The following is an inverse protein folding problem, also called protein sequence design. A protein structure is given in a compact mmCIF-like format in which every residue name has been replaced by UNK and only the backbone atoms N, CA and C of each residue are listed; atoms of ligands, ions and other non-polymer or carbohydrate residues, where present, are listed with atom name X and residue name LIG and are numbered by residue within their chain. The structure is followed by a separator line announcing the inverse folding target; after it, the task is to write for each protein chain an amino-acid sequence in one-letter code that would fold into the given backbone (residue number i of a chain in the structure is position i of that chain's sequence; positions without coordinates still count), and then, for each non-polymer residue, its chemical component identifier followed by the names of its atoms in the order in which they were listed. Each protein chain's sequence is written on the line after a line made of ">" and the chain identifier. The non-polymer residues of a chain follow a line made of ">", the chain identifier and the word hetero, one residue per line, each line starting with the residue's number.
data_IF_682138911807
#
_entry.id   IF_682138911807
#
_cell.length_a   1.000
_cell.length_b   1.000
_cell.length_c   1.000
_cell.angle_alpha   90.00
_cell.angle_beta   90.00
_cell.angle_gamma   90.00
#
_symmetry.space_group_name_H-M   'P 1'
#
loop_
_entity.id
_entity.type
_entity.pdbx_description
1 polymer ?
#
# COMPACT_ATOMS: atom_id res chain seq x y z
N UNK A 1 13.58 4.89 -0.88
CA UNK A 1 12.43 4.17 -1.24
C UNK A 1 11.77 3.52 0.42
N UNK A 2 10.94 4.64 1.05
CA UNK A 2 10.75 4.25 2.88
C UNK A 2 8.59 3.91 3.16
N UNK A 3 8.36 4.22 1.73
CA UNK A 3 6.61 4.28 1.70
C UNK A 3 6.02 2.96 2.01
N UNK A 4 5.93 1.63 2.00
CA UNK A 4 5.38 0.65 2.22
C UNK A 4 5.76 -0.25 3.66
N UNK A 5 6.92 0.40 4.56
CA UNK A 5 6.89 0.06 5.93
C UNK A 5 6.18 0.96 7.08
N UNK A 6 6.73 2.31 6.52
CA UNK A 6 5.55 3.25 7.80
C UNK A 6 4.35 2.89 7.69
N UNK A 7 3.68 2.40 6.81
CA UNK A 7 2.16 2.07 7.14
C UNK A 7 1.91 1.26 8.09
N UNK A 8 2.55 0.37 8.48
CA UNK A 8 2.77 -0.75 9.14
C UNK A 8 2.93 -0.27 10.80
N UNK A 9 3.63 0.80 10.79
CA UNK A 9 4.42 1.70 11.91
C UNK A 9 5.78 0.09 12.25
N UNK A 10 5.94 -0.69 11.51
CA UNK A 10 6.85 -1.53 12.20
C UNK A 10 8.45 -1.47 12.02
N UNK A 11 9.09 -1.58 12.62
CA UNK A 11 10.59 -1.67 12.33
C UNK A 11 10.66 -2.69 10.90
N UNK A 12 11.51 -1.89 10.22
CA UNK A 12 11.99 -3.33 8.82
C UNK A 12 12.24 -4.42 9.28
N UNK A 13 12.98 -4.48 10.14
CA UNK A 13 13.40 -6.26 10.83
C UNK A 13 12.28 -6.61 10.90
N UNK A 14 11.22 -6.29 11.81
CA UNK A 14 9.72 -6.84 12.10
C UNK A 14 8.76 -7.23 10.86
N UNK A 15 8.72 -5.97 9.85
CA UNK A 15 8.16 -6.72 8.66
C UNK A 15 8.66 -7.54 7.72
N UNK A 16 10.07 -7.61 7.64
CA UNK A 16 10.36 -8.90 7.24
C UNK A 16 10.82 -10.47 7.56
N UNK A 17 10.34 -10.23 8.97
CA UNK A 17 10.20 -11.38 10.20
C UNK A 17 8.87 -11.70 10.21
N UNK A 18 7.63 -11.39 9.62
CA UNK A 18 6.33 -11.22 9.86
C UNK A 18 5.84 -12.21 8.40
N UNK A 19 4.91 -12.92 8.94
CA UNK A 19 4.35 -14.39 8.26
C UNK A 19 3.60 -13.56 7.17
N UNK A 20 3.41 -14.04 6.29
CA UNK A 20 2.17 -13.63 4.97
C UNK A 20 0.29 -13.27 5.57
N UNK A 21 0.21 -14.04 6.67
CA UNK A 21 -0.90 -14.10 7.29
C UNK A 21 -0.96 -12.56 8.17
N UNK A 22 0.08 -12.91 9.05
CA UNK A 22 0.15 -11.21 9.78
C UNK A 22 0.29 -10.42 8.90
N UNK A 23 0.93 -10.14 8.17
CA UNK A 23 0.39 -8.89 7.19
C UNK A 23 -0.48 -8.64 6.73
N UNK A 24 -1.53 -9.44 6.16
CA UNK A 24 -2.78 -9.37 6.19
C UNK A 24 -3.65 -9.04 7.06
N UNK A 25 -3.29 -9.62 8.48
CA UNK A 25 -4.11 -9.24 9.74
C UNK A 25 -3.49 -8.11 10.01
N UNK A 26 -2.87 -7.28 9.52
CA UNK A 26 -2.45 -5.67 10.32
C UNK A 26 -2.71 -5.06 9.03
N UNK A 27 -2.79 -5.82 7.99
CA UNK A 27 -3.64 -4.50 6.45
C UNK A 27 -5.18 -4.61 6.91
N UNK A 28 -5.73 -5.49 7.43
CA UNK A 28 -6.77 -5.48 7.57
C UNK A 28 -7.57 -4.35 8.98
N UNK A 29 -6.38 -4.72 10.02
CA UNK A 29 -6.63 -3.99 10.81
C UNK A 29 -6.84 -2.07 11.00
N UNK A 30 -5.53 -1.83 10.12
CA UNK A 30 -5.10 -0.51 9.07
C UNK A 30 -6.19 0.10 8.22
N UNK A 31 -6.54 -0.69 7.31
CA UNK A 31 -7.87 -0.71 6.45
C UNK A 31 -9.18 0.02 7.25
N UNK A 32 -9.19 -0.44 8.38
CA UNK A 32 -10.65 -0.51 9.07
C UNK A 32 -11.39 -1.43 8.57
N UNK A 33 -11.26 -2.68 7.84
CA UNK A 33 -11.83 -3.36 7.24
C UNK A 33 -12.70 -2.98 5.95
N UNK A 34 -12.37 -1.94 5.70
CA UNK A 34 -12.61 -1.70 4.12
C UNK A 34 -12.18 -2.36 3.13
N UNK A 35 -12.89 -2.91 2.50
CA UNK A 35 -12.50 -3.62 1.34
C UNK A 35 -11.75 -2.61 0.16
N UNK A 36 -10.98 -3.25 0.25
CA UNK A 36 -10.07 -2.98 -1.10
C UNK A 36 -11.03 -2.76 -2.69
N UNK A 37 -11.46 -2.32 -2.93
CA UNK A 37 -12.50 -2.51 -4.32
C UNK A 37 -11.45 -2.44 -5.34
N UNK A 38 -11.36 -3.53 -6.77
CA UNK A 38 -10.09 -3.34 -7.47
C UNK A 38 -10.43 -2.19 -8.19
N UNK A 39 -9.19 -1.87 -8.74
CA UNK A 39 -9.27 -0.59 -9.35
C UNK A 39 -9.32 -0.38 -10.94
N UNK A 40 -10.14 1.08 -11.03
CA UNK A 40 -10.89 0.87 -12.43
C UNK A 40 -9.83 1.88 -13.09
N UNK A 41 -10.26 1.76 -14.25
CA UNK A 41 -9.47 2.42 -15.78
C UNK A 41 -9.44 4.19 -14.77
N UNK A 42 -10.76 4.87 -14.90
CA UNK A 42 -11.07 5.54 -14.04
C UNK A 42 -9.81 6.08 -13.04
N UNK A 43 -9.73 5.11 -11.96
CA UNK A 43 -8.06 5.57 -11.11
C UNK A 43 -6.78 5.38 -11.58
N UNK A 44 -6.90 4.46 -12.78
CA UNK A 44 -5.74 4.89 -13.57
C UNK A 44 -5.28 5.99 -14.41
N UNK A 45 -6.31 6.56 -14.86
CA UNK A 45 -6.37 7.43 -14.96
C UNK A 45 -5.98 8.73 -14.53
N UNK A 46 -6.73 8.82 -13.37
CA UNK A 46 -6.29 9.85 -12.01
C UNK A 46 -4.71 9.47 -11.45
N UNK A 47 -4.48 8.44 -11.24
CA UNK A 47 -2.83 8.26 -11.14
C UNK A 47 -1.80 8.75 -12.25
N UNK A 48 -1.78 8.55 -13.27
CA UNK A 48 -1.41 9.09 -14.22
C UNK A 48 -1.37 10.62 -14.57
N UNK A 49 -2.93 11.31 -14.33
CA UNK A 49 -2.84 12.87 -14.14
C UNK A 49 -1.84 13.00 -12.92
N UNK A 50 -2.06 12.32 -11.99
CA UNK A 50 -1.29 13.19 -10.21
C UNK A 50 0.36 12.48 -10.27
N UNK A 51 0.41 11.92 -11.38
CA UNK A 51 2.08 11.93 -11.54
C UNK A 51 2.37 11.70 -13.28
N UNK A 52 2.18 12.68 -13.62
CA UNK A 52 3.02 12.99 -14.73
C UNK A 52 3.95 12.58 -15.13
N UNK A 53 4.43 11.43 -15.71
CA UNK A 53 5.72 11.63 -16.27
C UNK A 53 6.43 12.44 -16.84
N UNK A 54 7.57 13.40 -16.46
CA UNK A 54 8.49 14.35 -16.70
C UNK A 54 9.37 13.88 -17.75
N UNK A 55 9.16 14.43 -18.67
CA UNK A 55 9.71 14.34 -19.91
C UNK A 55 11.72 14.61 -19.19
N UNK A 56 12.21 13.85 -19.51
CA UNK A 56 13.82 13.79 -19.06
C UNK A 56 14.36 14.67 -19.60
#
# INVERSE_FOLDING_TARGET
>A
MMLGLSVLRWSPDQFWRATPRELFTAWEGLSGGRRMEPALCQDLKRMMEAFPDSEW
#
